data_IF_073897313526
#
_entry.id   IF_073897313526
#
_cell.length_a   1.000
_cell.length_b   1.000
_cell.length_c   1.000
_cell.angle_alpha   90.00
_cell.angle_beta   90.00
_cell.angle_gamma   90.00
#
_symmetry.space_group_name_H-M   'P 1'
#
loop_
_entity.id
_entity.type
_entity.pdbx_description
1 polymer ?
#
# COMPACT_ATOMS: atom_id res chain seq x y z
N UNK A 1 -49.29 -12.75 -8.29
CA UNK A 1 -49.43 -14.30 -7.77
C UNK A 1 -49.82 -13.98 -6.12
N UNK A 2 -49.17 -12.74 -5.31
CA UNK A 2 -50.13 -12.00 -4.10
C UNK A 2 -51.17 -11.24 -4.05
N UNK A 3 -50.97 -10.66 -4.92
CA UNK A 3 -52.04 -9.28 -5.10
C UNK A 3 -52.98 -10.00 -6.08
N UNK A 4 -53.17 -10.85 -6.77
CA UNK A 4 -54.52 -11.55 -7.27
C UNK A 4 -55.08 -12.39 -5.87
N UNK A 5 -53.89 -12.69 -4.76
CA UNK A 5 -54.33 -13.52 -3.81
C UNK A 5 -55.70 -12.24 -2.80
N UNK A 6 -54.91 -11.60 -2.69
CA UNK A 6 -55.09 -10.01 -1.88
C UNK A 6 -56.87 -9.39 -2.52
N UNK A 7 -56.82 -9.32 -3.98
CA UNK A 7 -58.01 -8.54 -4.69
C UNK A 7 -59.02 -9.56 -4.47
N UNK A 8 -59.10 -11.32 -4.47
CA UNK A 8 -59.52 -12.37 -4.38
C UNK A 8 -60.12 -12.25 -3.15
N UNK A 9 -59.44 -12.40 -1.95
CA UNK A 9 -60.10 -12.29 -0.61
C UNK A 9 -60.77 -11.39 -0.28
N UNK A 10 -60.77 -10.05 -0.57
CA UNK A 10 -61.05 -8.75 -0.73
C UNK A 10 -62.93 -8.98 -1.43
N UNK A 11 -62.88 -9.51 -2.10
CA UNK A 11 -63.87 -9.88 -3.41
C UNK A 11 -64.83 -11.16 -2.28
N UNK A 12 -64.19 -11.77 -1.65
CA UNK A 12 -64.54 -13.04 -0.86
C UNK A 12 -64.85 -12.32 0.61
N UNK A 13 -65.26 -11.17 1.07
CA UNK A 13 -65.54 -10.56 2.08
C UNK A 13 -65.27 -11.57 3.36
N UNK A 14 -64.15 -11.97 3.33
CA UNK A 14 -63.59 -13.20 4.48
C UNK A 14 -63.56 -11.98 6.02
N UNK A 15 -64.27 -12.27 6.89
CA UNK A 15 -64.09 -11.07 7.98
C UNK A 15 -62.86 -11.86 8.54
N UNK A 16 -61.89 -10.97 8.43
CA UNK A 16 -60.13 -11.05 8.99
C UNK A 16 -60.04 -10.17 10.42
N UNK A 17 -59.85 -10.87 11.20
CA UNK A 17 -59.58 -9.42 12.75
C UNK A 17 -58.76 -8.59 11.83
N UNK A 18 -58.96 -7.21 11.98
CA UNK A 18 -58.40 -6.47 11.56
C UNK A 18 -57.06 -6.02 11.76
N UNK A 19 -56.21 -6.52 12.78
CA UNK A 19 -55.25 -5.95 13.11
C UNK A 19 -54.14 -6.48 12.41
N UNK A 20 -54.35 -8.19 12.08
CA UNK A 20 -53.84 -8.72 10.73
C UNK A 20 -53.21 -8.30 9.65
N UNK A 21 -54.85 -7.94 9.21
CA UNK A 21 -55.37 -7.38 7.81
C UNK A 21 -54.17 -5.94 7.42
N UNK A 22 -54.26 -4.99 8.57
CA UNK A 22 -53.47 -3.66 8.82
C UNK A 22 -51.84 -4.20 8.66
N UNK A 23 -51.44 -4.67 9.04
CA UNK A 23 -50.22 -4.81 9.07
C UNK A 23 -49.51 -5.88 7.97
N UNK A 24 -50.24 -6.82 6.77
CA UNK A 24 -50.03 -7.61 5.96
C UNK A 24 -50.23 -6.74 5.01
N UNK A 25 -51.45 -5.37 5.09
CA UNK A 25 -51.10 -4.22 3.89
C UNK A 25 -50.40 -3.03 4.02
N UNK A 26 -50.15 -2.85 5.55
CA UNK A 26 -48.61 -1.94 5.98
C UNK A 26 -47.41 -2.26 5.40
N UNK A 27 -47.10 -3.89 5.01
CA UNK A 27 -46.28 -4.51 4.81
C UNK A 27 -46.20 -4.28 3.46
N UNK A 28 -47.53 -4.74 2.71
CA UNK A 28 -47.59 -4.46 1.30
C UNK A 28 -47.57 -3.12 0.90
N UNK A 29 -47.99 -2.13 1.21
CA UNK A 29 -47.81 -0.63 1.32
C UNK A 29 -46.62 -0.18 1.56
N UNK A 30 -45.53 -0.56 1.61
CA UNK A 30 -44.35 -0.26 2.16
C UNK A 30 -43.00 -0.67 0.80
N UNK A 31 -43.69 -1.27 -0.28
CA UNK A 31 -42.27 -1.28 -1.21
C UNK A 31 -42.14 -0.02 -1.95
N UNK A 32 -42.98 1.16 -1.81
CA UNK A 32 -42.65 2.31 -2.72
C UNK A 32 -41.22 2.75 -2.02
N UNK A 33 -41.76 2.55 -0.59
CA UNK A 33 -41.34 3.30 0.79
C UNK A 33 -39.49 2.39 0.45
N UNK A 34 -39.31 0.97 0.42
CA UNK A 34 -38.02 0.10 0.16
C UNK A 34 -37.86 0.67 -1.37
N UNK A 35 -37.93 0.92 -2.25
CA UNK A 35 -37.66 1.53 -3.18
C UNK A 35 -36.85 3.12 -2.98
N UNK A 36 -37.91 3.62 -2.62
CA UNK A 36 -37.01 5.09 -1.87
C UNK A 36 -35.83 5.38 -1.21
N UNK A 37 -36.08 4.11 0.16
CA UNK A 37 -34.79 4.04 0.47
C UNK A 37 -33.58 3.46 -0.26
N UNK A 38 -34.37 2.62 -1.15
CA UNK A 38 -32.80 1.77 -1.88
C UNK A 38 -32.14 2.98 -2.62
N UNK A 39 -33.38 3.96 -3.75
CA UNK A 39 -32.78 4.92 -4.15
C UNK A 39 -31.78 6.23 -3.74
N UNK A 40 -32.19 6.06 -2.32
CA UNK A 40 -31.58 7.08 -1.64
C UNK A 40 -30.29 6.62 -1.06
N UNK A 41 -30.22 5.18 -0.93
CA UNK A 41 -28.98 4.54 -0.15
C UNK A 41 -28.05 4.41 -1.84
N UNK A 42 -28.27 4.13 -2.63
CA UNK A 42 -27.73 4.32 -3.93
C UNK A 42 -26.75 5.87 -4.24
N UNK A 43 -28.03 6.29 -4.36
CA UNK A 43 -27.58 7.80 -4.76
C UNK A 43 -26.56 8.31 -3.36
N UNK A 44 -26.48 7.97 -2.28
CA UNK A 44 -25.78 8.48 -0.90
C UNK A 44 -24.32 7.71 -1.52
N UNK A 45 -24.52 6.90 -2.04
CA UNK A 45 -23.37 5.77 -1.97
C UNK A 45 -22.27 6.17 -3.44
N UNK A 46 -23.07 6.42 -4.19
CA UNK A 46 -22.61 7.01 -5.72
C UNK A 46 -21.64 8.31 -4.71
N UNK A 47 -22.67 8.82 -4.45
CA UNK A 47 -22.13 10.62 -3.41
C UNK A 47 -20.77 10.66 -2.81
N UNK A 48 -21.13 9.67 -1.59
CA UNK A 48 -19.29 8.97 -0.87
C UNK A 48 -18.39 8.70 -1.75
N UNK A 49 -18.54 7.58 -3.06
CA UNK A 49 -17.99 6.92 -4.17
C UNK A 49 -16.93 8.04 -4.19
N UNK A 50 -17.70 9.22 -4.86
CA UNK A 50 -17.30 10.48 -5.75
C UNK A 50 -16.19 10.93 -4.78
N UNK A 51 -16.61 11.25 -3.87
CA UNK A 51 -16.04 12.06 -2.59
C UNK A 51 -14.34 11.61 -2.69
N UNK A 52 -14.82 10.05 -1.55
CA UNK A 52 -14.03 8.92 -1.44
C UNK A 52 -12.73 8.89 -2.65
N UNK A 53 -13.24 8.88 -4.27
CA UNK A 53 -12.40 8.83 -5.02
C UNK A 53 -11.49 10.39 -5.59
N UNK A 54 -12.08 11.50 -5.36
CA UNK A 54 -11.38 12.62 -5.50
C UNK A 54 -10.19 12.86 -3.96
N UNK A 55 -10.43 12.04 -2.76
CA UNK A 55 -9.80 12.22 -1.22
C UNK A 55 -8.44 10.99 -2.03
N UNK A 56 -8.73 9.89 -2.39
CA UNK A 56 -7.33 9.09 -3.25
C UNK A 56 -6.47 9.72 -4.20
N UNK A 57 -7.31 10.47 -4.93
CA UNK A 57 -6.32 11.51 -6.25
C UNK A 57 -5.54 12.21 -5.42
N UNK A 58 -6.31 13.55 -4.31
CA UNK A 58 -5.52 14.21 -3.69
C UNK A 58 -4.45 13.40 -3.17
N UNK A 59 -4.60 12.42 -1.99
CA UNK A 59 -3.46 11.79 -1.59
C UNK A 59 -2.44 10.91 -2.67
N UNK A 60 -2.78 10.67 -3.61
CA UNK A 60 -1.85 10.51 -4.80
C UNK A 60 -1.19 11.66 -5.10
N UNK A 61 -1.42 12.84 -5.49
CA UNK A 61 -0.64 14.02 -5.42
C UNK A 61 -0.03 14.42 -4.78
N UNK A 62 -0.36 14.37 -3.26
CA UNK A 62 0.30 14.42 -2.49
C UNK A 62 1.38 13.56 -2.05
N UNK A 63 1.75 12.20 -2.58
CA UNK A 63 2.77 11.45 -2.75
C UNK A 63 3.88 11.84 -3.43
N UNK A 64 3.47 11.96 -4.44
CA UNK A 64 4.64 13.04 -5.63
C UNK A 64 5.46 13.69 -5.18
N UNK A 65 5.29 14.61 -4.43
CA UNK A 65 6.49 15.25 -3.51
C UNK A 65 7.85 14.50 -2.45
N UNK A 66 7.17 13.68 -2.50
CA UNK A 66 7.46 12.74 -1.10
C UNK A 66 8.93 11.59 -1.86
N UNK A 67 8.07 11.14 -3.20
CA UNK A 67 8.84 10.44 -3.88
C UNK A 67 10.05 11.10 -4.80
N UNK A 68 9.94 12.40 -4.96
CA UNK A 68 10.74 13.42 -5.46
C UNK A 68 11.79 13.82 -4.56
N UNK A 69 11.61 13.93 -3.35
CA UNK A 69 12.17 14.00 -2.36
C UNK A 69 12.89 12.86 -2.00
N UNK A 70 13.03 12.02 -1.78
CA UNK A 70 13.68 10.75 -1.85
C UNK A 70 14.69 10.13 -3.14
N UNK A 71 14.06 10.71 -3.97
CA UNK A 71 15.02 10.63 -5.24
C UNK A 71 15.92 11.50 -5.21
N UNK A 72 15.93 12.86 -4.71
CA UNK A 72 16.96 13.99 -4.54
C UNK A 72 18.13 13.19 -3.48
N UNK A 73 17.41 12.94 -2.00
CA UNK A 73 17.91 12.22 -1.08
C UNK A 73 19.24 11.27 -1.89
N UNK A 74 18.31 10.47 -2.36
CA UNK A 74 19.43 9.57 -2.65
C UNK A 74 20.78 9.62 -3.75
N UNK A 75 20.16 10.56 -4.57
CA UNK A 75 21.37 11.23 -5.73
C UNK A 75 22.43 11.98 -4.98
N UNK A 76 22.00 12.49 -3.85
CA UNK A 76 22.77 13.27 -3.07
C UNK A 76 24.03 12.65 -2.37
N UNK A 77 23.01 11.42 -1.50
CA UNK A 77 23.84 10.35 -0.77
C UNK A 77 24.97 9.40 -1.79
N UNK A 78 24.84 9.21 -3.11
CA UNK A 78 25.15 8.92 -3.80
C UNK A 78 26.48 8.96 -4.40
N UNK A 79 26.57 10.77 -4.66
CA UNK A 79 27.65 11.46 -4.80
C UNK A 79 28.64 11.66 -3.50
N UNK A 80 28.31 11.34 -2.56
CA UNK A 80 29.03 11.26 -1.25
C UNK A 80 29.98 10.06 -1.53
N UNK A 81 31.31 10.02 -1.72
CA UNK A 81 32.16 8.92 -1.85
C UNK A 81 33.46 9.15 -0.70
N UNK A 82 33.33 9.40 0.53
CA UNK A 82 34.35 9.10 1.63
C UNK A 82 34.19 7.88 2.33
N UNK A 83 35.16 7.32 2.01
CA UNK A 83 35.78 6.27 2.86
C UNK A 83 36.38 6.26 4.02
N UNK A 84 36.56 7.28 4.82
CA UNK A 84 36.75 8.03 5.82
C UNK A 84 35.07 7.47 6.46
N UNK A 85 34.14 8.31 6.14
CA UNK A 85 32.54 8.06 6.88
C UNK A 85 32.06 7.12 5.95
N UNK A 86 32.50 5.98 5.83
CA UNK A 86 31.75 4.77 5.58
C UNK A 86 30.73 4.14 6.34
N UNK A 87 31.09 4.22 7.54
CA UNK A 87 30.16 3.96 8.47
C UNK A 87 28.69 4.68 8.50
N UNK A 88 29.07 6.22 8.43
CA UNK A 88 28.11 7.27 8.52
C UNK A 88 27.41 7.01 6.78
N UNK A 89 28.05 6.68 5.87
CA UNK A 89 26.90 6.49 4.56
C UNK A 89 26.16 5.29 4.76
N UNK A 90 26.90 3.91 5.18
CA UNK A 90 26.08 2.60 5.52
C UNK A 90 24.94 2.86 6.37
N UNK A 91 24.82 3.79 7.31
CA UNK A 91 23.42 4.23 8.11
C UNK A 91 22.70 5.69 7.17
N UNK A 92 23.49 6.04 6.45
CA UNK A 92 22.16 6.90 5.66
C UNK A 92 21.56 6.26 4.67
N UNK A 93 22.54 5.33 3.90
CA UNK A 93 21.45 4.28 2.88
C UNK A 93 20.50 3.74 3.46
N UNK A 94 20.65 3.11 5.19
CA UNK A 94 19.80 2.34 5.70
C UNK A 94 18.18 3.00 6.12
N UNK A 95 18.86 4.31 6.57
CA UNK A 95 17.42 5.24 7.30
C UNK A 95 16.71 5.20 5.51
N UNK A 96 17.26 5.85 3.99
CA UNK A 96 16.56 5.77 3.25
C UNK A 96 15.76 4.53 2.78
N UNK A 97 16.38 3.28 2.94
CA UNK A 97 15.89 2.16 2.95
C UNK A 97 14.57 2.00 3.70
N UNK A 98 14.55 2.40 5.04
CA UNK A 98 13.45 2.28 5.64
C UNK A 98 12.23 3.56 5.18
N UNK A 99 12.88 4.23 5.18
CA UNK A 99 11.79 5.37 4.65
C UNK A 99 11.16 4.94 2.97
N UNK A 100 12.16 4.48 2.52
CA UNK A 100 11.53 3.85 1.06
C UNK A 100 10.57 2.64 1.65
N UNK A 101 10.75 1.98 2.47
CA UNK A 101 9.67 1.00 2.66
C UNK A 101 8.52 1.41 2.92
N UNK A 102 8.23 2.47 4.12
CA UNK A 102 7.02 2.68 4.70
C UNK A 102 6.31 3.49 3.25
N UNK A 103 7.25 4.51 2.54
CA UNK A 103 6.69 4.83 1.26
C UNK A 103 6.06 3.98 0.46
N UNK A 104 6.71 2.71 0.08
CA UNK A 104 6.05 1.91 -0.74
C UNK A 104 5.16 1.16 -0.31
N UNK A 105 4.93 0.56 0.96
CA UNK A 105 3.44 -0.02 1.65
C UNK A 105 2.18 0.90 1.26
N UNK A 106 2.62 2.04 1.90
CA UNK A 106 1.58 3.29 1.71
C UNK A 106 1.06 3.78 0.53
N UNK A 107 1.91 3.32 -0.90
CA UNK A 107 1.21 3.30 -1.94
C UNK A 107 0.60 2.21 -2.61
N UNK A 108 1.04 1.09 -2.21
CA UNK A 108 0.98 -0.03 -2.52
C UNK A 108 -0.78 -0.02 -1.77
N UNK A 109 -0.63 0.34 -0.68
CA UNK A 109 -2.70 0.44 0.01
C UNK A 109 -3.18 1.88 -0.94
N UNK A 110 -2.42 2.59 -1.37
CA UNK A 110 -3.56 3.43 -2.03
C UNK A 110 -3.96 2.88 -3.41
N UNK A 111 -2.72 2.33 -3.84
CA UNK A 111 -3.09 1.31 -5.15
C UNK A 111 -4.23 0.40 -5.16
N UNK A 112 -3.98 -0.48 -4.30
CA UNK A 112 -4.95 -1.60 -3.58
C UNK A 112 -6.73 -0.59 -3.28
N UNK A 113 -6.54 0.50 -2.82
CA UNK A 113 -8.43 1.53 -2.86
C UNK A 113 -8.34 1.77 -4.04
N UNK A 114 -7.68 2.53 -5.17
CA UNK A 114 -7.86 2.54 -6.28
C UNK A 114 -8.32 1.69 -7.11
N UNK A 115 -7.69 0.22 -6.91
CA UNK A 115 -8.20 -0.59 -7.66
C UNK A 115 -9.74 -0.98 -7.62
N UNK A 116 -9.99 -1.42 -6.03
CA UNK A 116 -11.17 -1.37 -5.83
C UNK A 116 -12.68 -0.36 -5.98
N UNK A 117 -12.33 0.73 -6.87
CA UNK A 117 -13.42 1.97 -6.48
C UNK A 117 -13.24 2.36 -8.27
N UNK A 118 -11.86 1.64 -8.95
CA UNK A 118 -11.74 1.23 -10.50
C UNK A 118 -12.66 0.43 -10.97
N UNK A 119 -13.30 -0.69 -10.44
CA UNK A 119 -13.86 -1.70 -10.55
C UNK A 119 -14.66 -1.36 -11.73
N UNK A 120 -15.17 -0.42 -12.64
CA UNK A 120 -16.71 -0.18 -13.91
C UNK A 120 -16.06 0.35 -14.81
N UNK A 121 -14.69 -0.33 -15.51
CA UNK A 121 -14.33 0.04 -16.67
C UNK A 121 -13.32 -1.05 -17.09
N UNK A 122 -13.68 -1.41 -18.24
CA UNK A 122 -13.27 -2.91 -19.48
C UNK A 122 -11.59 -3.03 -19.30
N UNK A 123 -11.45 -1.22 -18.92
CA UNK A 123 -9.92 -0.80 -19.02
C UNK A 123 -9.42 0.16 -17.50
N UNK A 124 -8.59 -1.00 -17.64
CA UNK A 124 -7.46 -0.46 -16.26
C UNK A 124 -7.25 1.68 -16.56
N UNK A 125 -8.11 2.25 -15.72
CA UNK A 125 -7.99 3.48 -15.50
C UNK A 125 -6.40 4.34 -15.85
N UNK A 126 -6.46 5.52 -16.18
CA UNK A 126 -5.36 6.47 -15.69
C UNK A 126 -4.94 6.69 -14.77
N UNK A 127 -5.47 6.67 -13.84
CA UNK A 127 -5.19 6.82 -12.17
C UNK A 127 -5.01 5.66 -11.88
N UNK A 128 -4.72 4.46 -12.40
CA UNK A 128 -4.50 3.14 -11.55
C UNK A 128 -3.32 2.82 -12.35
N UNK A 129 -3.23 3.19 -13.39
CA UNK A 129 -1.61 3.22 -14.21
C UNK A 129 -1.01 4.10 -13.66
N UNK A 130 -0.76 4.86 -13.68
CA UNK A 130 0.18 6.20 -12.85
C UNK A 130 0.42 5.76 -11.15
N UNK A 131 -0.64 5.27 -10.53
CA UNK A 131 -0.10 5.07 -9.03
C UNK A 131 0.55 3.43 -9.79
N UNK A 132 0.41 2.59 -10.03
CA UNK A 132 1.27 1.04 -10.40
C UNK A 132 2.74 2.01 -11.39
N UNK A 133 2.81 2.82 -11.85
CA UNK A 133 4.40 3.48 -12.45
C UNK A 133 4.94 4.00 -10.73
N UNK A 134 4.03 4.72 -10.09
CA UNK A 134 4.68 5.58 -9.31
C UNK A 134 5.44 4.06 -7.98
N UNK A 135 4.30 3.29 -8.27
CA UNK A 135 5.03 2.01 -6.91
C UNK A 135 6.06 1.38 -7.56
N UNK A 136 5.78 0.97 -9.11
CA UNK A 136 7.15 0.55 -10.01
C UNK A 136 8.64 1.20 -9.67
N UNK A 137 8.68 2.86 -9.70
CA UNK A 137 9.47 3.81 -9.31
C UNK A 137 10.45 3.62 -8.21
N UNK A 138 9.28 3.63 -7.06
CA UNK A 138 9.84 3.47 -5.54
C UNK A 138 10.75 2.24 -5.35
N UNK A 139 10.05 1.08 -6.23
CA UNK A 139 10.45 -0.05 -5.81
C UNK A 139 11.83 -0.21 -6.38
N UNK A 140 11.69 0.04 -7.72
CA UNK A 140 13.21 0.50 -8.16
C UNK A 140 14.43 1.28 -7.47
N UNK A 141 14.06 2.60 -7.08
CA UNK A 141 14.90 3.10 -5.84
C UNK A 141 15.05 2.08 -4.93
N UNK A 142 14.10 1.67 -4.26
CA UNK A 142 14.52 0.99 -2.95
C UNK A 142 15.94 -0.55 -3.38
N UNK A 143 15.45 -0.68 -4.47
CA UNK A 143 16.71 -1.60 -5.05
C UNK A 143 18.12 -1.04 -5.13
N UNK A 144 18.07 0.22 -5.78
CA UNK A 144 19.30 0.71 -5.89
C UNK A 144 19.91 1.31 -4.38
N UNK A 145 18.95 1.66 -3.65
CA UNK A 145 19.39 1.73 -2.33
C UNK A 145 19.75 0.78 -1.44
N UNK A 146 18.85 -0.09 -1.57
CA UNK A 146 20.04 -1.81 -0.71
C UNK A 146 20.78 -1.83 -1.42
N UNK A 147 21.05 -1.64 -2.95
CA UNK A 147 22.44 -2.43 -3.26
C UNK A 147 23.70 -1.41 -2.50
N UNK A 148 23.25 0.29 -2.53
CA UNK A 148 24.23 1.20 -2.32
C UNK A 148 25.03 0.74 -0.20
N UNK A 149 23.90 0.91 0.41
CA UNK A 149 23.81 0.21 1.80
C UNK A 149 24.52 -1.07 1.91
N UNK A 150 24.50 -1.81 1.31
CA UNK A 150 25.16 -3.37 1.29
C UNK A 150 27.12 -3.41 0.54
N UNK A 151 27.29 -1.79 -0.24
CA UNK A 151 27.87 -1.72 -0.74
C UNK A 151 28.88 -1.25 0.36
N UNK A 152 28.54 -0.58 0.76
CA UNK A 152 28.78 0.68 2.19
C UNK A 152 29.36 -0.40 3.04
N UNK A 153 27.99 -1.23 3.61
CA UNK A 153 28.42 -2.12 4.91
C UNK A 153 29.72 -2.98 5.11
N UNK A 154 29.53 -3.80 3.92
CA UNK A 154 31.21 -4.25 3.26
C UNK A 154 32.08 -3.49 3.23
N UNK A 155 32.14 -2.79 2.33
CA UNK A 155 33.04 -1.71 2.64
C UNK A 155 33.63 -1.52 4.39
N UNK A 156 32.96 -1.39 5.39
CA UNK A 156 32.80 -1.08 6.48
C UNK A 156 33.42 -2.06 6.93
N UNK A 157 33.17 -3.60 6.79
CA UNK A 157 33.29 -4.54 7.80
C UNK A 157 34.94 -4.82 6.80
N UNK A 158 35.22 -4.62 5.58
CA UNK A 158 36.65 -5.12 5.39
C UNK A 158 37.76 -4.30 5.69
N UNK A 159 37.16 -2.99 6.08
CA UNK A 159 38.05 -1.63 6.26
C UNK A 159 38.62 -2.12 8.32
N UNK A 160 37.73 -2.52 8.80
CA UNK A 160 37.24 -2.83 10.24
C UNK A 160 38.61 -3.88 10.88
N UNK A 161 37.96 -4.88 9.34
CA UNK A 161 39.05 -6.27 9.57
C UNK A 161 40.34 -5.93 9.43
N UNK A 162 40.75 -5.12 8.29
CA UNK A 162 42.13 -4.84 7.84
C UNK A 162 42.13 -4.13 9.27
N UNK A 163 42.25 -3.07 9.60
CA UNK A 163 42.18 -2.06 10.89
C UNK A 163 42.83 -2.84 12.03
N UNK A 164 41.75 -4.02 12.47
CA UNK A 164 42.08 -4.90 13.55
C UNK A 164 42.96 -5.72 13.23
N UNK A 165 43.28 -6.30 12.09
CA UNK A 165 44.37 -7.04 11.55
C UNK A 165 46.23 -6.54 11.91
N UNK A 166 45.86 -4.90 11.15
CA UNK A 166 46.89 -4.24 11.52
C UNK A 166 47.70 -3.56 12.68
N UNK A 167 46.45 -3.19 13.54
CA UNK A 167 46.26 -3.19 15.13
C UNK A 167 46.58 -3.94 16.00
N UNK A 168 46.14 -5.34 16.01
CA UNK A 168 46.14 -6.50 16.56
C UNK A 168 47.20 -7.11 16.80
N UNK A 169 47.34 -6.97 18.11
CA UNK A 169 49.03 -7.79 18.66
C UNK A 169 49.32 -9.35 17.71
N UNK A 170 49.30 -9.41 16.69
CA UNK A 170 50.14 -10.26 16.37
C UNK A 170 51.05 -11.32 17.22
N UNK A 171 50.07 -11.99 18.10
CA UNK A 171 51.14 -13.65 18.38
C UNK A 171 50.85 -14.10 17.47
N UNK A 172 52.47 -13.91 17.19
CA UNK A 172 52.76 -14.84 15.97
C UNK A 172 52.08 -16.37 15.81
N UNK A 173 51.62 -15.51 14.20
CA UNK A 173 51.14 -16.63 13.10
C UNK A 173 52.31 -17.19 12.31
N UNK A 174 53.27 -17.98 12.77
CA UNK A 174 53.87 -18.22 12.27
C UNK A 174 53.88 -18.80 10.68
N UNK A 175 53.83 -18.02 9.60
CA UNK A 175 53.14 -18.26 8.17
C UNK A 175 53.66 -20.06 7.92
N UNK A 176 54.66 -21.08 8.61
CA UNK A 176 55.35 -22.05 8.35
C UNK A 176 54.15 -23.00 9.27
N UNK A 177 53.23 -22.77 10.20
CA UNK A 177 52.69 -23.51 11.29
C UNK A 177 51.26 -23.73 10.66
N UNK A 178 50.70 -23.22 9.47
CA UNK A 178 49.86 -23.98 8.68
C UNK A 178 49.58 -24.57 7.75
N UNK A 179 50.82 -25.45 7.09
CA UNK A 179 51.34 -26.30 6.29
C UNK A 179 51.51 -28.19 7.43
N UNK A 180 51.00 -27.86 8.40
CA UNK A 180 51.84 -28.81 9.15
C UNK A 180 51.09 -30.49 9.84
N UNK A 181 49.47 -30.25 9.40
CA UNK A 181 48.47 -30.41 9.03
C UNK A 181 47.62 -31.42 7.67
N UNK A 182 48.85 -31.95 7.16
CA UNK A 182 48.49 -32.69 6.05
C UNK A 182 49.85 -33.64 5.58
N UNK A 183 50.00 -34.98 6.23
CA UNK A 183 50.00 -35.82 6.39
C UNK A 183 50.05 -37.41 7.52
#
# INVERSE_FOLDING_TARGET
>A
PAFQRFALLDKLHYARPMEGYEIELEVYMAPSRLIEVRDYCISMAETKTQVFVEELDNEKSRFKPVIEQLWARYHVHRMENDMKSRHKHAAMFEVLHEELVSALETMEQLLANIKVFDRDKTTVSESTKDAMEVVANVQKLKEFVSYYHSMWTIASDCTDSLESWMNGHFFSIDPDSVEAESK
#
